data_IF_382785595861
#
_entry.id   IF_382785595861
#
_cell.length_a   1.000
_cell.length_b   1.000
_cell.length_c   1.000
_cell.angle_alpha   90.00
_cell.angle_beta   90.00
_cell.angle_gamma   90.00
#
_symmetry.space_group_name_H-M   'P 1'
#
loop_
_entity.id
_entity.type
_entity.pdbx_description
1 polymer ?
#
# COMPACT_ATOMS: atom_id res chain seq x y z
N UNK A 1 -65.40 -36.30 81.06
CA UNK A 1 -65.14 -36.01 79.51
C UNK A 1 -64.28 -35.18 79.33
N UNK A 2 -63.27 -35.59 79.06
CA UNK A 2 -61.86 -34.83 78.67
C UNK A 2 -61.59 -34.27 77.50
N UNK A 3 -62.40 -33.06 77.26
CA UNK A 3 -61.78 -32.43 75.46
C UNK A 3 -60.94 -32.16 75.50
N UNK A 4 -60.19 -32.42 74.55
CA UNK A 4 -58.74 -32.36 73.81
C UNK A 4 -58.53 -31.11 72.59
N UNK A 5 -58.26 -29.89 73.46
CA UNK A 5 -58.47 -29.03 72.29
C UNK A 5 -57.05 -28.94 71.22
N UNK A 6 -56.60 -28.84 70.19
CA UNK A 6 -55.94 -29.14 68.83
C UNK A 6 -55.73 -27.58 68.69
N UNK A 7 -53.99 -27.53 68.79
CA UNK A 7 -53.36 -26.41 68.25
C UNK A 7 -53.03 -26.20 67.11
N UNK A 8 -53.68 -24.87 66.10
CA UNK A 8 -52.83 -25.54 64.96
C UNK A 8 -51.73 -24.88 64.06
N UNK A 9 -51.27 -25.88 63.69
CA UNK A 9 -50.06 -25.66 62.98
C UNK A 9 -49.82 -24.48 62.09
N UNK A 10 -48.64 -23.94 62.08
CA UNK A 10 -48.29 -22.52 61.32
C UNK A 10 -47.89 -22.96 59.60
N UNK A 11 -48.59 -22.09 58.97
CA UNK A 11 -48.45 -22.16 57.70
C UNK A 11 -47.06 -21.97 57.19
N UNK A 12 -46.22 -22.51 55.97
CA UNK A 12 -45.36 -22.59 55.79
C UNK A 12 -44.89 -21.73 55.04
N UNK A 13 -44.33 -20.30 55.07
CA UNK A 13 -43.81 -19.04 54.07
C UNK A 13 -42.44 -19.53 52.99
N UNK A 14 -43.19 -19.59 52.07
CA UNK A 14 -42.31 -20.05 50.81
C UNK A 14 -41.58 -18.95 50.41
N UNK A 15 -39.83 -19.02 51.07
CA UNK A 15 -38.80 -18.42 50.51
C UNK A 15 -38.64 -18.06 49.02
N UNK A 16 -39.09 -17.60 48.09
CA UNK A 16 -38.86 -17.71 46.43
C UNK A 16 -38.81 -16.15 46.28
N UNK A 17 -37.83 -15.35 45.53
CA UNK A 17 -37.71 -14.08 44.85
C UNK A 17 -38.95 -13.87 43.85
N UNK A 18 -39.73 -13.28 44.32
CA UNK A 18 -40.90 -12.58 43.55
C UNK A 18 -41.28 -12.83 42.09
N UNK A 19 -41.80 -13.02 41.08
CA UNK A 19 -41.91 -12.97 40.10
C UNK A 19 -41.46 -11.33 39.39
N UNK A 20 -41.81 -10.50 40.12
CA UNK A 20 -41.53 -9.52 39.69
C UNK A 20 -40.21 -9.32 39.83
N UNK A 21 -39.01 -9.12 41.02
CA UNK A 21 -37.86 -9.28 40.74
C UNK A 21 -36.94 -10.13 40.05
N UNK A 22 -37.45 -11.12 39.50
CA UNK A 22 -37.02 -11.92 38.64
C UNK A 22 -37.10 -11.58 37.50
N UNK A 23 -37.60 -10.49 36.73
CA UNK A 23 -38.13 -9.47 35.84
C UNK A 23 -37.03 -8.71 35.38
N UNK A 24 -37.58 -7.74 36.88
CA UNK A 24 -36.74 -6.28 36.98
C UNK A 24 -35.05 -6.98 36.81
N UNK A 25 -34.33 -7.60 37.38
CA UNK A 25 -32.86 -8.16 37.47
C UNK A 25 -33.08 -8.77 35.69
N UNK A 26 -33.41 -9.47 35.16
CA UNK A 26 -33.24 -9.51 33.51
C UNK A 26 -33.37 -8.34 32.82
N UNK A 27 -34.47 -7.67 32.75
CA UNK A 27 -34.21 -6.04 32.74
C UNK A 27 -32.88 -5.38 32.62
N UNK A 28 -32.23 -5.59 34.01
CA UNK A 28 -31.49 -4.59 34.57
C UNK A 28 -29.70 -5.49 33.51
N UNK A 29 -30.48 -6.79 33.70
CA UNK A 29 -29.12 -7.80 33.03
C UNK A 29 -29.22 -7.20 30.86
N UNK A 30 -29.98 -6.69 30.69
CA UNK A 30 -29.81 -6.77 29.23
C UNK A 30 -29.89 -5.50 29.35
N UNK A 31 -29.94 -4.51 29.62
CA UNK A 31 -29.33 -3.14 29.66
C UNK A 31 -28.34 -2.92 29.96
N UNK A 32 -27.20 -3.80 31.02
CA UNK A 32 -26.19 -3.37 31.24
C UNK A 32 -25.30 -3.77 29.88
N UNK A 33 -25.62 -5.44 29.11
CA UNK A 33 -25.02 -5.61 27.89
C UNK A 33 -25.35 -4.80 26.50
N UNK A 34 -26.24 -4.08 26.41
CA UNK A 34 -26.93 -3.14 25.78
C UNK A 34 -25.67 -1.94 25.37
N UNK A 35 -25.96 -1.31 27.09
CA UNK A 35 -24.71 -0.40 27.48
C UNK A 35 -23.56 -0.57 27.20
N UNK A 36 -23.25 -2.01 27.54
CA UNK A 36 -21.67 -2.56 27.12
C UNK A 36 -21.21 -2.14 25.75
N UNK A 37 -21.97 -3.12 24.81
CA UNK A 37 -22.01 -3.09 23.16
C UNK A 37 -22.02 -1.50 22.71
N UNK A 38 -22.81 -0.64 23.13
CA UNK A 38 -23.22 0.43 22.08
C UNK A 38 -21.79 1.57 22.96
N UNK A 39 -21.56 1.54 24.33
CA UNK A 39 -19.94 1.87 24.53
C UNK A 39 -18.74 1.78 23.71
N UNK A 40 -18.43 0.67 23.26
CA UNK A 40 -17.61 -0.01 22.67
C UNK A 40 -17.65 0.33 21.05
N UNK A 41 -19.16 0.39 20.93
CA UNK A 41 -19.25 0.39 19.54
C UNK A 41 -18.84 2.09 19.56
N UNK A 42 -19.93 3.16 20.39
CA UNK A 42 -19.21 4.29 20.02
C UNK A 42 -17.77 4.59 20.20
N UNK A 43 -17.02 4.28 21.35
CA UNK A 43 -15.55 4.16 21.46
C UNK A 43 -15.11 3.81 20.06
N UNK A 44 -14.82 3.25 19.42
CA UNK A 44 -14.39 2.40 18.25
C UNK A 44 -14.90 4.10 16.94
N UNK A 45 -16.12 4.11 17.23
CA UNK A 45 -16.20 5.29 16.12
C UNK A 45 -15.88 6.58 16.88
N UNK A 46 -15.47 7.33 17.88
CA UNK A 46 -15.35 8.33 17.93
C UNK A 46 -13.38 8.07 17.77
N UNK A 47 -12.88 7.00 18.06
CA UNK A 47 -11.62 6.90 17.79
C UNK A 47 -11.20 6.89 16.31
N UNK A 48 -12.24 6.51 15.27
CA UNK A 48 -11.86 6.48 14.05
C UNK A 48 -12.24 7.67 13.51
N UNK A 49 -13.02 8.71 13.77
CA UNK A 49 -13.56 9.72 13.97
C UNK A 49 -12.69 10.94 14.12
N UNK A 50 -11.90 10.92 15.37
CA UNK A 50 -10.66 11.55 15.58
C UNK A 50 -9.45 11.35 14.94
N UNK A 51 -9.04 9.94 14.63
CA UNK A 51 -8.23 9.99 13.81
C UNK A 51 -8.41 10.22 12.17
N UNK A 52 -9.56 10.46 11.83
CA UNK A 52 -9.60 11.33 10.55
C UNK A 52 -9.22 12.62 10.38
N UNK A 53 -10.29 13.41 11.75
CA UNK A 53 -10.33 14.76 12.07
C UNK A 53 -8.47 14.75 12.30
N UNK A 54 -7.77 14.17 12.72
CA UNK A 54 -6.14 14.40 13.12
C UNK A 54 -5.56 14.36 11.85
N UNK A 55 -5.63 13.47 10.98
CA UNK A 55 -5.11 13.27 9.29
C UNK A 55 -5.89 14.75 8.59
N UNK A 56 -6.89 15.12 8.97
CA UNK A 56 -7.94 16.19 8.20
C UNK A 56 -6.86 17.42 8.57
N UNK A 57 -6.80 17.45 9.82
CA UNK A 57 -5.78 18.64 10.62
C UNK A 57 -4.42 18.73 10.44
N UNK A 58 -4.17 17.83 10.59
CA UNK A 58 -2.34 17.85 10.44
C UNK A 58 -2.33 18.23 8.86
N UNK A 59 -3.09 18.01 7.52
CA UNK A 59 -2.88 18.73 6.44
C UNK A 59 -3.19 19.81 6.36
N UNK A 60 -3.97 20.08 7.16
CA UNK A 60 -4.64 21.88 7.66
C UNK A 60 -3.85 22.67 8.16
N UNK A 61 -2.95 21.99 9.18
CA UNK A 61 -1.51 22.95 9.53
C UNK A 61 -0.57 23.13 8.76
N UNK A 62 -0.26 22.03 7.90
CA UNK A 62 1.16 22.10 6.92
C UNK A 62 0.55 23.15 5.76
N UNK A 63 -0.68 23.22 5.14
CA UNK A 63 -1.36 23.95 3.93
C UNK A 63 -1.79 25.46 4.50
N UNK A 64 -1.87 26.06 6.12
CA UNK A 64 -1.62 27.26 6.64
C UNK A 64 -0.29 27.23 7.25
N UNK A 65 0.43 26.54 7.48
CA UNK A 65 2.15 27.40 7.72
C UNK A 65 2.88 27.90 6.36
N UNK A 66 2.33 26.90 5.14
CA UNK A 66 2.75 26.85 3.80
C UNK A 66 2.34 28.13 2.95
N UNK A 67 1.21 28.71 3.39
CA UNK A 67 0.31 29.76 3.22
C UNK A 67 0.89 30.98 3.65
N UNK A 68 1.34 30.75 5.04
CA UNK A 68 1.52 32.06 5.90
C UNK A 68 2.95 32.34 5.33
N UNK A 69 4.10 31.51 4.69
CA UNK A 69 5.19 31.96 4.15
C UNK A 69 4.98 32.46 3.07
N UNK A 70 3.91 31.92 2.50
CA UNK A 70 3.86 32.55 1.19
C UNK A 70 3.05 33.86 1.33
N UNK A 71 2.32 34.34 2.30
CA UNK A 71 2.31 35.42 2.35
C UNK A 71 3.09 36.77 2.75
N UNK A 72 4.10 35.95 3.89
CA UNK A 72 5.16 36.79 4.50
C UNK A 72 5.97 36.88 2.97
N UNK A 73 5.90 36.50 2.03
CA UNK A 73 7.00 36.63 1.00
C UNK A 73 6.26 37.64 -0.10
N UNK A 74 4.90 37.64 -0.43
CA UNK A 74 3.94 38.41 -0.89
C UNK A 74 3.90 39.76 -0.39
N UNK A 75 4.20 39.99 0.67
CA UNK A 75 4.00 41.21 1.25
C UNK A 75 2.78 41.77 1.67
N UNK A 76 1.16 40.67 1.23
CA UNK A 76 0.19 41.54 1.45
C UNK A 76 -0.39 41.34 2.93
N UNK A 77 -0.29 42.43 3.50
CA UNK A 77 -2.02 42.69 3.97
C UNK A 77 -2.41 41.97 5.28
N UNK A 78 -1.96 42.41 6.51
CA UNK A 78 -2.45 42.47 8.20
C UNK A 78 -2.93 41.21 9.02
N UNK A 79 -1.13 40.31 9.15
CA UNK A 79 -1.24 39.50 10.10
C UNK A 79 -0.46 40.26 11.01
N UNK A 80 -1.03 40.12 12.79
CA UNK A 80 -0.14 40.56 13.93
C UNK A 80 1.39 40.58 13.54
N UNK A 81 1.88 41.72 14.74
CA UNK A 81 2.99 41.98 14.77
C UNK A 81 4.12 41.00 15.36
N UNK A 82 3.92 39.44 15.00
CA UNK A 82 4.87 38.51 15.31
C UNK A 82 5.60 37.48 13.98
N UNK A 83 6.26 38.70 13.57
CA UNK A 83 7.85 38.33 13.03
C UNK A 83 7.45 37.45 12.26
N UNK A 84 7.24 37.51 10.89
CA UNK A 84 7.78 37.06 9.49
C UNK A 84 9.09 37.32 9.23
N UNK A 85 9.43 37.98 10.07
CA UNK A 85 11.34 38.75 9.92
C UNK A 85 11.96 37.24 10.87
N UNK A 86 11.29 36.93 11.68
CA UNK A 86 11.64 35.67 12.59
C UNK A 86 11.54 34.02 12.04
N UNK A 87 10.79 34.02 11.43
CA UNK A 87 10.02 33.11 10.52
C UNK A 87 10.72 32.82 9.65
N UNK A 88 11.35 34.07 8.71
CA UNK A 88 11.84 34.12 7.42
C UNK A 88 14.02 34.06 7.97
N UNK A 89 14.15 34.18 9.22
CA UNK A 89 15.09 34.58 9.49
C UNK A 89 15.47 32.88 9.96
N UNK A 90 14.53 32.09 10.84
CA UNK A 90 15.04 30.91 10.71
C UNK A 90 14.59 29.82 9.88
N UNK A 91 14.02 29.94 9.05
CA UNK A 91 13.67 29.60 7.50
C UNK A 91 15.26 29.62 6.55
N UNK A 92 15.79 31.00 6.76
CA UNK A 92 17.32 31.26 5.83
C UNK A 92 18.16 30.53 6.72
N UNK A 93 18.15 30.90 8.29
CA UNK A 93 18.89 29.89 8.97
C UNK A 93 19.22 28.02 8.70
N UNK A 94 17.75 27.80 8.76
CA UNK A 94 17.58 26.52 8.38
C UNK A 94 17.79 26.38 6.77
N UNK A 95 17.67 26.85 5.85
CA UNK A 95 18.39 26.83 4.09
C UNK A 95 19.80 27.03 4.52
N UNK A 96 20.47 28.01 5.18
CA UNK A 96 21.67 27.97 4.81
C UNK A 96 22.41 27.05 5.60
N UNK A 97 22.44 26.42 6.59
CA UNK A 97 22.77 25.08 7.35
C UNK A 97 22.93 24.16 6.50
N UNK A 98 22.08 24.10 5.49
CA UNK A 98 21.91 22.62 4.45
C UNK A 98 22.79 23.30 3.30
N UNK A 99 22.92 24.45 3.09
CA UNK A 99 23.69 24.81 2.29
C UNK A 99 25.28 25.05 2.40
N UNK A 100 25.85 25.40 3.41
CA UNK A 100 27.22 24.94 4.11
C UNK A 100 27.66 23.82 3.95
N UNK A 101 27.01 22.65 4.53
CA UNK A 101 27.13 21.35 4.17
C UNK A 101 27.20 20.72 2.93
N UNK A 102 27.11 21.47 1.67
CA UNK A 102 27.75 20.85 0.32
C UNK A 102 28.63 21.50 0.11
N UNK A 103 30.44 21.12 0.08
CA UNK A 103 31.59 21.12 -0.70
C UNK A 103 31.00 20.88 -2.50
N UNK A 104 31.11 21.57 -3.19
CA UNK A 104 30.94 21.12 -4.71
C UNK A 104 30.31 20.58 -5.59
N UNK A 105 30.26 20.88 -6.73
CA UNK A 105 29.38 20.78 -7.63
C UNK A 105 28.94 19.50 -9.05
N UNK A 106 28.10 19.32 -9.49
CA UNK A 106 27.48 18.72 -11.14
C UNK A 106 26.27 18.12 -10.71
N UNK A 107 25.39 18.35 -12.04
CA UNK A 107 24.64 18.23 -12.68
C UNK A 107 24.20 16.88 -12.12
N UNK A 108 22.19 16.80 -11.82
CA UNK A 108 21.08 16.75 -12.48
C UNK A 108 19.58 16.95 -11.55
N UNK A 109 19.06 17.49 -11.69
CA UNK A 109 18.23 17.43 -10.50
C UNK A 109 16.77 16.70 -10.46
N UNK A 110 17.43 15.62 -9.48
CA UNK A 110 16.42 14.58 -9.12
C UNK A 110 15.71 15.05 -7.94
N UNK A 111 14.29 15.17 -8.02
CA UNK A 111 13.71 15.37 -6.75
C UNK A 111 14.20 14.78 -5.35
N UNK A 112 15.26 15.00 -4.42
CA UNK A 112 15.67 14.36 -3.40
C UNK A 112 14.61 14.32 -2.50
N UNK A 113 14.20 12.49 -2.34
CA UNK A 113 13.47 12.24 -1.00
C UNK A 113 14.28 12.03 0.05
N UNK A 114 13.92 12.55 0.87
CA UNK A 114 14.22 12.66 2.22
C UNK A 114 14.84 11.32 2.88
N UNK A 115 15.97 11.05 2.85
CA UNK A 115 17.11 10.51 3.57
C UNK A 115 16.88 11.09 5.11
N UNK A 116 16.26 9.73 5.68
CA UNK A 116 16.12 9.58 7.19
C UNK A 116 17.33 8.24 7.28
N UNK A 117 17.94 8.40 8.45
CA UNK A 117 18.83 7.41 8.67
C UNK A 117 18.34 5.98 8.82
N UNK A 118 18.22 5.91 7.65
CA UNK A 118 17.25 4.40 7.70
C UNK A 118 17.83 3.64 6.56
N UNK A 119 18.01 2.59 6.46
CA UNK A 119 18.41 1.46 5.61
C UNK A 119 18.46 1.61 3.92
N UNK A 120 18.83 1.93 3.35
CA UNK A 120 18.57 2.83 1.98
C UNK A 120 17.26 1.73 1.07
N UNK A 121 15.98 2.41 1.01
CA UNK A 121 14.98 1.95 0.29
C UNK A 121 15.16 1.34 -1.07
N UNK A 122 15.10 0.08 -1.13
CA UNK A 122 15.57 -0.87 -2.25
C UNK A 122 13.92 -0.48 -3.04
N UNK A 123 13.64 -0.23 -4.42
CA UNK A 123 12.82 -0.04 -5.29
C UNK A 123 12.48 -0.07 -6.55
N UNK A 124 12.52 -0.64 -7.37
CA UNK A 124 12.30 -0.33 -8.90
C UNK A 124 10.72 -0.30 -9.66
N UNK A 125 10.76 0.24 -10.52
CA UNK A 125 9.38 0.50 -11.34
C UNK A 125 9.56 0.66 -12.40
N UNK A 126 9.17 -0.02 -13.51
CA UNK A 126 9.62 -0.47 -15.36
C UNK A 126 8.33 -0.11 -16.10
N UNK A 127 8.73 0.27 -16.84
CA UNK A 127 7.48 0.73 -18.12
C UNK A 127 8.14 -0.01 -19.37
N UNK A 128 7.18 -0.82 -20.06
CA UNK A 128 7.47 -1.91 -21.00
C UNK A 128 8.36 -0.87 -22.14
N UNK A 129 9.22 -1.93 -23.05
CA UNK A 129 9.38 -1.31 -24.61
C UNK A 129 9.84 -2.21 -25.13
N UNK A 130 8.93 -2.21 -26.15
CA UNK A 130 8.77 -2.80 -27.47
C UNK A 130 10.01 -3.01 -28.00
N UNK A 131 10.35 -4.46 -28.25
CA UNK A 131 11.13 -5.17 -29.08
C UNK A 131 11.18 -5.97 -30.39
N UNK A 132 11.86 -5.65 -31.13
CA UNK A 132 12.19 -6.09 -32.47
C UNK A 132 12.39 -8.05 -32.58
N UNK A 133 12.90 -8.16 -31.55
CA UNK A 133 13.37 -9.41 -30.81
C UNK A 133 12.50 -10.71 -30.62
N UNK A 134 12.44 -11.40 -31.61
CA UNK A 134 11.71 -12.80 -30.85
C UNK A 134 11.69 -13.85 -29.93
N UNK A 135 11.55 -12.73 -29.03
CA UNK A 135 11.78 -13.43 -27.19
C UNK A 135 10.77 -13.02 -26.78
N UNK A 136 10.21 -14.57 -26.02
CA UNK A 136 8.90 -14.55 -24.87
C UNK A 136 9.76 -13.33 -23.36
N UNK A 137 10.71 -12.80 -23.13
CA UNK A 137 11.36 -12.25 -22.26
C UNK A 137 10.78 -10.57 -22.52
N UNK A 138 10.09 -10.25 -21.72
CA UNK A 138 10.00 -8.63 -21.96
C UNK A 138 10.95 -8.06 -22.12
N UNK A 139 11.22 -6.79 -22.88
CA UNK A 139 11.79 -5.66 -22.27
C UNK A 139 11.30 -3.94 -21.26
N UNK A 140 11.62 -3.95 -20.75
CA UNK A 140 11.56 -2.74 -20.04
C UNK A 140 12.89 -1.47 -20.19
N UNK A 141 12.46 -0.64 -20.49
CA UNK A 141 12.78 0.68 -20.25
C UNK A 141 12.97 1.70 -18.75
N UNK A 142 13.62 2.59 -18.50
CA UNK A 142 14.07 3.88 -17.56
C UNK A 142 13.43 4.85 -18.18
N UNK A 143 11.87 5.00 -18.68
CA UNK A 143 11.27 6.10 -19.39
C UNK A 143 10.23 6.16 -18.69
N UNK A 144 9.46 7.62 -18.90
CA UNK A 144 8.76 7.68 -18.24
C UNK A 144 8.58 8.15 -16.91
N UNK A 145 7.46 7.51 -16.11
CA UNK A 145 7.02 7.92 -14.70
C UNK A 145 7.78 6.22 -13.90
N UNK A 146 8.76 5.97 -14.47
CA UNK A 146 9.79 4.93 -13.78
C UNK A 146 10.33 5.30 -12.32
N UNK A 147 10.95 4.09 -11.60
CA UNK A 147 11.94 4.36 -10.20
C UNK A 147 12.67 3.28 -10.28
N UNK A 148 14.26 4.20 -9.70
CA UNK A 148 14.69 3.50 -9.19
C UNK A 148 16.03 3.88 -8.61
N UNK A 149 15.42 3.35 -7.02
CA UNK A 149 15.66 4.16 -5.94
C UNK A 149 16.96 4.30 -5.40
N UNK A 150 18.14 2.99 -5.82
CA UNK A 150 19.56 3.07 -5.52
C UNK A 150 20.16 2.21 -6.42
N UNK A 151 21.68 2.17 -6.59
CA UNK A 151 22.55 1.12 -7.19
C UNK A 151 22.48 -0.32 -6.35
N UNK A 152 21.64 -0.25 -5.85
CA UNK A 152 21.19 -2.14 -5.09
C UNK A 152 19.98 -2.70 -5.94
N UNK A 153 19.42 -2.16 -6.82
CA UNK A 153 18.90 -2.55 -7.85
C UNK A 153 18.90 -2.28 -8.82
N UNK A 154 19.19 -2.64 -10.06
CA UNK A 154 19.61 -2.75 -11.47
C UNK A 154 18.56 -3.22 -12.69
N UNK A 155 18.53 -2.68 -13.92
CA UNK A 155 18.20 -3.18 -14.83
C UNK A 155 19.49 -3.69 -15.49
N UNK A 156 19.28 -5.10 -15.89
CA UNK A 156 20.32 -5.91 -16.86
C UNK A 156 19.60 -5.94 -17.91
N UNK A 157 20.74 -5.93 -19.40
CA UNK A 157 20.12 -6.11 -20.33
C UNK A 157 18.80 -5.66 -21.05
N UNK A 158 18.02 -4.47 -20.45
CA UNK A 158 16.66 -4.31 -20.65
C UNK A 158 15.82 -5.18 -20.29
N UNK A 159 16.20 -6.31 -19.31
CA UNK A 159 15.44 -7.34 -19.23
C UNK A 159 15.09 -7.84 -17.88
N UNK A 160 15.93 -8.07 -16.74
CA UNK A 160 15.66 -8.04 -15.45
C UNK A 160 15.93 -7.44 -14.55
N UNK A 161 15.15 -7.54 -13.52
CA UNK A 161 16.14 -6.15 -12.38
C UNK A 161 16.72 -7.83 -11.15
N UNK A 162 17.57 -7.20 -10.98
CA UNK A 162 18.90 -7.59 -10.08
C UNK A 162 18.72 -7.29 -8.74
N UNK A 163 18.92 -7.52 -7.95
CA UNK A 163 19.06 -7.04 -6.34
C UNK A 163 20.47 -7.54 -5.98
N UNK A 164 20.96 -6.49 -5.07
CA UNK A 164 22.04 -6.52 -4.76
C UNK A 164 22.38 -7.32 -3.63
N UNK A 165 21.18 -7.03 -2.70
CA UNK A 165 21.27 -7.45 -1.28
C UNK A 165 19.85 -8.42 -1.17
N UNK A 166 20.49 -9.66 -0.12
CA UNK A 166 19.67 -11.06 0.24
C UNK A 166 18.31 -10.04 1.21
N UNK A 167 16.70 -10.24 0.90
CA UNK A 167 15.92 -10.35 2.12
C UNK A 167 14.78 -10.35 1.04
N UNK A 168 13.38 -10.00 1.92
CA UNK A 168 11.89 -10.32 1.60
C UNK A 168 11.88 -9.08 0.11
N UNK A 169 10.77 -9.33 -0.80
CA UNK A 169 10.20 -8.64 -1.75
C UNK A 169 9.24 -8.60 -2.06
N UNK A 170 8.84 -7.81 -2.16
CA UNK A 170 7.18 -7.36 -2.89
C UNK A 170 7.46 -7.27 -4.55
N UNK A 171 7.23 -8.60 -5.44
CA UNK A 171 7.53 -8.39 -6.62
C UNK A 171 6.03 -8.30 -7.38
N UNK A 172 5.94 -7.25 -8.47
CA UNK A 172 4.82 -7.27 -8.74
C UNK A 172 5.22 -7.11 -10.60
N UNK A 173 4.38 -7.55 -11.78
CA UNK A 173 4.25 -7.14 -13.11
C UNK A 173 2.53 -7.03 -13.50
N UNK A 174 3.12 -6.11 -14.21
CA UNK A 174 1.37 -5.83 -15.17
C UNK A 174 1.49 -6.38 -16.11
N UNK A 175 0.77 -7.05 -17.67
CA UNK A 175 1.18 -6.99 -18.43
C UNK A 175 -0.44 -6.77 -18.79
N UNK A 176 -0.60 -6.03 -19.92
CA UNK A 176 -1.48 -5.59 -20.82
C UNK A 176 -1.64 -6.40 -22.08
N UNK A 177 -2.34 -7.36 -22.70
CA UNK A 177 -1.99 -7.83 -24.23
C UNK A 177 -3.14 -7.75 -25.39
N UNK A 178 -3.45 -7.42 -25.96
CA UNK A 178 -4.55 -7.78 -27.21
C UNK A 178 -4.06 -8.89 -27.80
N UNK A 179 -5.54 -9.80 -27.37
CA UNK A 179 -5.29 -11.02 -28.55
C UNK A 179 -6.30 -10.98 -29.47
N UNK A 180 -6.18 -11.60 -30.91
CA UNK A 180 -7.29 -12.09 -31.41
C UNK A 180 -6.68 -13.65 -31.62
N UNK A 181 -8.15 -14.12 -31.93
CA UNK A 181 -7.80 -15.99 -31.88
C UNK A 181 -7.71 -15.83 -33.48
N UNK A 182 -6.48 -16.63 -33.45
CA UNK A 182 -6.35 -17.22 -34.75
C UNK A 182 -7.02 -18.57 -34.73
N UNK A 183 -7.80 -19.02 -35.69
CA UNK A 183 -8.47 -20.76 -35.40
C UNK A 183 -7.87 -21.95 -35.13
N UNK A 184 -5.90 -21.68 -35.25
CA UNK A 184 -5.19 -22.51 -35.10
C UNK A 184 -4.55 -22.64 -33.66
N UNK A 185 -5.00 -21.32 -32.86
CA UNK A 185 -4.01 -21.91 -31.37
C UNK A 185 -5.21 -21.34 -30.37
N UNK A 186 -5.63 -22.24 -29.95
CA UNK A 186 -6.48 -22.44 -28.37
C UNK A 186 -6.01 -22.41 -27.46
N UNK A 187 -4.58 -21.90 -27.22
CA UNK A 187 -3.84 -22.30 -25.91
C UNK A 187 -3.77 -20.53 -25.42
N UNK A 188 -3.93 -20.41 -24.42
CA UNK A 188 -4.60 -19.30 -23.41
C UNK A 188 -3.30 -18.43 -23.40
N UNK A 189 -3.22 -16.76 -23.11
CA UNK A 189 -2.15 -16.45 -22.91
C UNK A 189 -1.38 -16.23 -21.43
N UNK A 190 -0.43 -16.36 -21.45
CA UNK A 190 0.36 -16.76 -20.20
C UNK A 190 1.48 -16.02 -19.90
N UNK A 191 1.42 -14.91 -18.37
CA UNK A 191 2.57 -14.48 -18.07
C UNK A 191 2.95 -14.87 -17.20
N UNK A 192 4.45 -15.27 -17.29
CA UNK A 192 5.16 -15.94 -15.91
C UNK A 192 6.08 -14.75 -15.47
N UNK A 193 6.25 -14.55 -13.98
CA UNK A 193 7.06 -13.87 -12.85
C UNK A 193 8.03 -15.03 -12.64
N UNK A 194 9.84 -15.05 -13.63
CA UNK A 194 10.55 -15.89 -13.15
C UNK A 194 11.93 -15.38 -12.36
N UNK A 195 12.09 -16.19 -11.62
CA UNK A 195 13.87 -15.75 -10.54
C UNK A 195 14.53 -16.21 -11.47
N UNK A 196 15.94 -15.70 -11.93
CA UNK A 196 17.17 -16.10 -12.01
C UNK A 196 17.83 -16.08 -10.44
N UNK A 197 18.23 -17.65 -10.13
CA UNK A 197 19.06 -17.77 -8.80
C UNK A 197 20.68 -17.17 -9.45
N UNK A 198 21.42 -16.93 -8.84
CA UNK A 198 23.07 -16.65 -8.68
C UNK A 198 23.89 -17.77 -9.40
N UNK A 199 23.21 -19.06 -9.33
CA UNK A 199 24.16 -19.98 -9.70
C UNK A 199 23.20 -20.39 -11.12
N UNK A 200 22.54 -19.58 -11.68
CA UNK A 200 21.83 -19.13 -12.99
C UNK A 200 20.46 -20.14 -13.22
N UNK A 201 20.31 -20.84 -12.23
CA UNK A 201 18.84 -21.71 -12.36
C UNK A 201 18.00 -21.13 -12.63
N UNK A 202 16.60 -21.00 -13.64
CA UNK A 202 15.33 -20.44 -13.38
C UNK A 202 14.60 -21.22 -12.78
N UNK A 203 13.70 -20.15 -12.25
CA UNK A 203 12.43 -20.83 -11.52
C UNK A 203 11.17 -19.92 -11.95
N UNK A 204 9.91 -20.50 -11.20
CA UNK A 204 8.55 -19.49 -11.80
C UNK A 204 8.60 -19.24 -10.52
N UNK A 205 8.00 -18.00 -10.23
CA UNK A 205 7.56 -17.84 -8.88
C UNK A 205 5.92 -17.59 -8.82
N UNK A 206 5.51 -16.49 -9.73
CA UNK A 206 4.18 -16.53 -9.98
C UNK A 206 3.59 -16.78 -11.77
N UNK A 207 2.63 -17.14 -11.94
CA UNK A 207 2.15 -17.85 -13.21
C UNK A 207 0.39 -17.14 -13.35
N UNK A 208 0.03 -16.36 -14.13
CA UNK A 208 -1.49 -16.46 -14.44
C UNK A 208 -1.75 -16.49 -16.27
N UNK A 209 -2.67 -16.71 -16.77
CA UNK A 209 -3.56 -17.42 -17.51
C UNK A 209 -4.84 -16.36 -17.72
N UNK A 210 -4.82 -16.14 -18.96
CA UNK A 210 -6.07 -15.38 -19.43
C UNK A 210 -6.35 -16.43 -21.15
N UNK A 211 -7.81 -16.92 -21.06
CA UNK A 211 -8.19 -17.45 -22.58
C UNK A 211 -8.41 -16.32 -23.12
N UNK A 212 -7.62 -16.28 -24.77
CA UNK A 212 -7.81 -15.69 -25.59
C UNK A 212 -9.45 -15.26 -26.06
N UNK A 213 -9.48 -13.95 -26.40
CA UNK A 213 -10.86 -13.35 -27.02
C UNK A 213 -11.21 -13.87 -28.40
N UNK A 214 -12.98 -14.04 -27.94
CA UNK A 214 -13.23 -15.15 -29.36
C UNK A 214 -13.79 -13.59 -30.54
N UNK A 215 -12.90 -12.22 -30.34
CA UNK A 215 -13.67 -11.29 -30.67
C UNK A 215 -12.58 -11.36 -32.28
N UNK A 216 -13.24 -11.16 -33.26
CA UNK A 216 -12.91 -10.36 -34.79
C UNK A 216 -11.90 -9.70 -34.59
N UNK A 217 -12.19 -8.22 -33.56
CA UNK A 217 -10.86 -7.65 -33.30
C UNK A 217 -10.05 -7.94 -32.31
N UNK A 218 -9.06 -7.29 -32.20
CA UNK A 218 -8.11 -7.65 -31.00
C UNK A 218 -8.89 -6.68 -29.90
N UNK A 219 -9.07 -7.71 -28.94
CA UNK A 219 -10.03 -6.95 -27.21
C UNK A 219 -8.27 -7.24 -26.44
N UNK A 220 -8.66 -6.02 -25.67
CA UNK A 220 -7.71 -5.83 -24.71
C UNK A 220 -7.81 -6.57 -23.17
N UNK A 221 -7.06 -7.13 -22.44
CA UNK A 221 -6.77 -7.60 -21.60
C UNK A 221 -5.70 -7.37 -20.61
N UNK A 222 -6.05 -7.53 -19.40
CA UNK A 222 -4.91 -7.26 -18.48
C UNK A 222 -4.23 -8.33 -17.35
N UNK A 223 -3.50 -8.67 -17.18
CA UNK A 223 -2.67 -9.92 -15.94
C UNK A 223 -2.15 -8.85 -15.39
N UNK A 224 -2.03 -9.05 -14.01
CA UNK A 224 -1.52 -8.49 -12.77
C UNK A 224 -0.93 -9.26 -11.85
N UNK A 225 0.24 -9.89 -11.91
CA UNK A 225 1.21 -10.62 -10.65
C UNK A 225 1.64 -9.97 -9.41
N UNK A 226 1.79 -10.76 -8.38
CA UNK A 226 2.14 -9.54 -6.96
C UNK A 226 2.07 -10.87 -5.66
N UNK A 227 3.46 -10.68 -5.47
CA UNK A 227 3.53 -11.38 -4.38
C UNK A 227 5.26 -11.55 -3.59
N UNK A 228 5.03 -11.71 -2.71
CA UNK A 228 6.54 -11.53 -1.49
C UNK A 228 7.29 -12.69 -1.72
N UNK A 229 8.78 -12.58 -2.46
CA UNK A 229 9.34 -13.62 -2.35
C UNK A 229 10.98 -12.97 -1.16
N UNK A 230 11.31 -14.39 -0.86
CA UNK A 230 12.83 -14.14 -0.38
C UNK A 230 13.99 -14.34 -1.80
N UNK A 231 14.60 -12.90 -1.68
CA UNK A 231 15.41 -12.75 -2.81
C UNK A 231 17.21 -13.18 -2.12
N UNK A 232 18.42 -13.68 -3.23
CA UNK A 232 19.43 -14.32 -2.84
C UNK A 232 20.29 -12.88 -3.59
N UNK A 233 21.29 -12.38 -3.03
CA UNK A 233 22.53 -11.33 -3.09
C UNK A 233 22.75 -12.04 -4.58
N UNK A 234 21.95 -10.89 -5.56
CA UNK A 234 22.60 -10.97 -7.03
C UNK A 234 21.76 -11.62 -7.63
N UNK A 235 20.58 -12.26 -6.80
CA UNK A 235 19.49 -12.56 -7.96
C UNK A 235 18.48 -12.32 -8.37
N UNK A 236 18.17 -12.39 -9.86
CA UNK A 236 17.46 -11.65 -11.10
C UNK A 236 16.50 -11.78 -11.26
N UNK A 237 15.38 -10.79 -11.59
CA UNK A 237 13.61 -11.37 -11.65
C UNK A 237 12.90 -10.45 -12.75
N UNK A 238 12.65 -11.38 -13.81
CA UNK A 238 12.09 -10.83 -15.49
C UNK A 238 10.39 -11.62 -15.29
N UNK A 239 10.11 -10.75 -16.15
CA UNK A 239 8.64 -11.59 -16.80
C UNK A 239 8.93 -12.10 -17.90
N UNK A 240 8.38 -13.18 -18.49
CA UNK A 240 7.97 -14.28 -19.81
C UNK A 240 6.66 -14.18 -20.24
N UNK A 241 6.60 -14.01 -21.23
CA UNK A 241 4.95 -13.88 -21.70
C UNK A 241 4.83 -15.38 -23.10
N UNK A 242 3.51 -15.97 -23.41
CA UNK A 242 3.43 -16.53 -24.87
C UNK A 242 3.98 -15.77 -25.94
N UNK A 243 3.11 -14.51 -26.00
CA UNK A 243 3.57 -13.80 -27.13
C UNK A 243 3.65 -13.06 -26.88
N UNK A 244 5.12 -12.19 -26.80
CA UNK A 244 5.48 -11.03 -26.61
C UNK A 244 5.05 -10.01 -28.08
N UNK A 245 4.55 -10.06 -29.17
CA UNK A 245 3.91 -9.45 -29.81
C UNK A 245 2.64 -8.94 -29.53
N UNK A 246 2.14 -9.58 -28.73
CA UNK A 246 0.64 -9.32 -28.64
C UNK A 246 0.42 -8.32 -27.12
N UNK A 247 1.75 -8.02 -26.58
CA UNK A 247 1.89 -7.01 -25.86
C UNK A 247 1.62 -5.64 -25.82
N UNK A 248 0.57 -4.96 -25.30
CA UNK A 248 0.73 -3.30 -25.32
C UNK A 248 1.49 -3.00 -24.59
N UNK A 249 2.21 -2.03 -25.33
CA UNK A 249 3.77 -0.93 -25.00
C UNK A 249 2.89 0.51 -24.92
N UNK A 250 1.79 0.97 -24.35
CA UNK A 250 1.09 2.48 -24.08
C UNK A 250 1.28 2.53 -22.66
N UNK A 251 1.34 3.69 -22.69
CA UNK A 251 1.62 4.63 -21.40
C UNK A 251 0.40 3.71 -20.03
N UNK A 252 1.42 3.04 -18.77
CA UNK A 252 0.55 2.97 -18.35
C UNK A 252 0.13 1.33 -18.27
N UNK A 253 -0.15 1.23 -19.07
CA UNK A 253 -1.06 -0.40 -19.17
C UNK A 253 0.14 -1.76 -19.61
N UNK A 254 1.12 -1.90 -19.51
CA UNK A 254 2.51 -2.77 -18.77
C UNK A 254 4.00 -2.53 -18.14
N UNK A 255 3.88 -3.01 -17.22
CA UNK A 255 4.99 -2.57 -16.45
C UNK A 255 5.37 -3.38 -15.38
N UNK A 256 6.83 -3.57 -14.77
CA UNK A 256 7.55 -4.33 -13.76
C UNK A 256 7.98 -3.60 -12.75
N UNK A 257 7.80 -4.36 -11.52
CA UNK A 257 8.36 -3.51 -10.61
C UNK A 257 8.75 -4.41 -8.94
N UNK A 258 9.67 -3.66 -7.85
CA UNK A 258 9.61 -4.12 -6.81
C UNK A 258 9.75 -3.46 -5.79
N UNK A 259 9.85 -3.96 -4.50
CA UNK A 259 10.29 -2.87 -3.48
C UNK A 259 10.69 -3.81 -2.09
N UNK A 260 12.18 -3.71 -2.05
CA UNK A 260 12.14 -4.77 -0.68
C UNK A 260 11.29 -4.73 0.82
N UNK A 261 11.12 -5.38 1.61
CA UNK A 261 10.28 -5.31 2.82
C UNK A 261 11.59 -4.93 3.84
#
# INVERSE_FOLDING_TARGET
MIETYSQPTPRSVATGPSVSMKIFMYLLTVFLITQMIGSALFAVYLHRRLDKIEDERNLHEDFVFMKTIQRCNKGEGSLSLLNCKEIRSQFEGFVKDIMLNKEEPKKEINFEMQKGDQDPQIAAHLISEASSKSSSVLQWAKKGYYTMSNTLVTLENGKQLKVKRQGFYYIYAQVTFCSNQEPSSQAPFIASLCLKSSGGSERILLRAANARSSSKTCEQQSIHLGGVFELQADASVFVNVTDASQVNHGTGFTSFGLLKL
#
